data_IF_494952253554
#
_entry.id   IF_494952253554
#
_cell.length_a   1.000
_cell.length_b   1.000
_cell.length_c   1.000
_cell.angle_alpha   90.00
_cell.angle_beta   90.00
_cell.angle_gamma   90.00
#
_symmetry.space_group_name_H-M   'P 1'
#
loop_
_entity.id
_entity.type
_entity.pdbx_description
1 polymer ?
#
# COMPACT_ATOMS: atom_id res chain seq x y z
N UNK A 1 -24.57 14.55 -21.81
CA UNK A 1 -23.25 14.68 -22.48
C UNK A 1 -22.08 14.45 -21.63
N UNK A 2 -21.51 13.49 -21.71
CA UNK A 2 -19.96 13.76 -20.63
C UNK A 2 -18.77 13.78 -20.76
N UNK A 3 -18.07 15.01 -20.95
CA UNK A 3 -17.16 15.56 -21.22
C UNK A 3 -15.98 14.87 -20.76
N UNK A 4 -15.72 13.45 -20.91
CA UNK A 4 -14.76 12.26 -20.68
C UNK A 4 -13.37 13.15 -21.24
N UNK A 5 -12.57 14.20 -20.77
CA UNK A 5 -11.57 14.25 -21.31
C UNK A 5 -10.79 13.01 -21.36
N UNK A 6 -10.22 12.37 -22.50
CA UNK A 6 -9.38 11.42 -22.68
C UNK A 6 -8.52 11.47 -21.89
N UNK A 7 -7.99 10.59 -20.45
CA UNK A 7 -6.63 11.17 -19.77
C UNK A 7 -5.00 10.62 -21.01
N UNK A 8 -4.62 11.92 -20.82
CA UNK A 8 -3.54 11.45 -21.58
C UNK A 8 -1.94 10.63 -21.70
N UNK A 9 -2.68 9.80 -20.36
CA UNK A 9 -1.53 9.05 -19.80
C UNK A 9 0.08 9.75 -19.63
N UNK A 10 1.02 9.34 -19.05
CA UNK A 10 1.91 9.73 -19.03
C UNK A 10 2.59 9.72 -20.57
N UNK A 11 3.53 10.74 -20.72
CA UNK A 11 4.53 10.05 -21.97
C UNK A 11 5.93 9.72 -21.23
N UNK A 12 6.68 8.91 -21.39
CA UNK A 12 7.97 8.46 -20.64
C UNK A 12 8.77 8.20 -21.63
N UNK A 13 9.70 8.94 -22.69
CA UNK A 13 10.37 8.52 -23.49
C UNK A 13 11.62 8.17 -23.18
N UNK A 14 12.10 7.02 -23.38
CA UNK A 14 12.87 6.03 -23.41
C UNK A 14 12.79 4.96 -22.76
N UNK A 15 11.34 5.37 -21.84
CA UNK A 15 10.85 3.99 -21.05
C UNK A 15 10.25 3.07 -22.64
N UNK A 16 9.36 3.75 -23.20
CA UNK A 16 8.99 3.12 -24.59
C UNK A 16 10.33 2.04 -25.59
N UNK A 17 11.70 2.92 -25.48
CA UNK A 17 12.52 2.44 -25.94
C UNK A 17 12.85 0.84 -25.08
N UNK A 18 13.24 0.77 -23.99
CA UNK A 18 13.59 -0.28 -23.38
C UNK A 18 12.76 -1.02 -23.33
N UNK A 19 11.55 -0.99 -23.01
CA UNK A 19 10.22 -2.09 -23.14
C UNK A 19 10.60 -2.62 -24.58
N UNK A 20 10.81 -1.63 -25.63
CA UNK A 20 10.80 -2.13 -26.66
C UNK A 20 11.86 -3.75 -27.02
N UNK A 21 12.55 -3.08 -26.55
CA UNK A 21 13.90 -3.96 -26.44
C UNK A 21 13.90 -5.54 -25.32
N UNK A 22 12.79 -5.86 -24.35
CA UNK A 22 12.87 -6.27 -23.43
C UNK A 22 11.81 -7.28 -23.81
N UNK A 23 12.71 -8.54 -24.19
CA UNK A 23 11.89 -9.83 -23.80
C UNK A 23 11.97 -10.80 -22.42
N UNK A 24 11.24 -11.09 -21.77
CA UNK A 24 11.26 -12.69 -20.88
C UNK A 24 12.20 -13.34 -20.86
N UNK A 25 12.98 -13.88 -22.24
CA UNK A 25 13.80 -14.91 -22.16
C UNK A 25 15.19 -14.27 -21.87
N UNK A 26 15.39 -12.78 -22.52
CA UNK A 26 17.04 -12.25 -22.19
C UNK A 26 16.96 -10.81 -21.32
N UNK A 27 15.73 -10.74 -20.32
CA UNK A 27 15.68 -9.38 -19.64
C UNK A 27 15.81 -9.63 -18.59
N UNK A 28 16.79 -9.37 -17.54
CA UNK A 28 16.07 -8.84 -16.04
C UNK A 28 14.89 -8.32 -15.83
N UNK A 29 14.23 -9.23 -14.98
CA UNK A 29 12.92 -8.20 -14.59
C UNK A 29 13.05 -7.19 -13.59
N UNK A 30 14.34 -7.11 -12.74
CA UNK A 30 14.45 -6.57 -12.02
C UNK A 30 15.03 -5.53 -12.55
N UNK A 31 15.51 -5.45 -13.41
CA UNK A 31 16.08 -4.16 -14.12
C UNK A 31 14.88 -3.02 -15.06
N UNK A 32 13.99 -4.13 -14.73
CA UNK A 32 12.64 -3.36 -15.74
C UNK A 32 12.26 -2.65 -14.72
N UNK A 33 11.68 -3.64 -13.48
CA UNK A 33 10.77 -2.51 -12.66
C UNK A 33 11.45 -1.12 -12.19
N UNK A 34 13.10 -1.30 -11.91
CA UNK A 34 14.01 -0.47 -11.44
C UNK A 34 13.73 0.79 -12.41
N UNK A 35 13.76 0.44 -13.77
CA UNK A 35 13.53 1.67 -15.47
C UNK A 35 11.98 2.26 -14.66
N UNK A 36 10.90 1.23 -14.61
CA UNK A 36 9.88 1.91 -14.17
C UNK A 36 9.32 2.80 -13.34
N UNK A 37 9.67 2.09 -12.00
CA UNK A 37 10.07 2.91 -10.97
C UNK A 37 10.95 4.15 -10.77
N UNK A 38 11.99 4.42 -11.69
CA UNK A 38 12.94 5.43 -12.41
C UNK A 38 12.09 6.67 -13.20
N UNK A 39 11.23 6.70 -14.18
CA UNK A 39 10.36 6.89 -14.71
C UNK A 39 9.66 7.53 -14.39
N UNK A 40 8.82 6.99 -13.62
CA UNK A 40 7.59 7.15 -12.26
C UNK A 40 8.49 8.48 -11.63
N UNK A 41 9.65 8.25 -11.01
CA UNK A 41 10.25 9.07 -10.29
C UNK A 41 10.58 10.56 -11.06
N UNK A 42 11.28 10.10 -11.75
CA UNK A 42 11.61 11.74 -13.11
C UNK A 42 10.49 12.55 -13.38
N UNK A 43 9.16 11.68 -13.15
CA UNK A 43 7.92 12.49 -14.08
C UNK A 43 7.43 12.95 -12.93
N UNK A 44 7.31 12.36 -11.43
CA UNK A 44 7.16 13.28 -10.35
C UNK A 44 7.94 14.80 -10.15
N UNK A 45 9.32 13.83 -9.95
CA UNK A 45 9.91 15.32 -9.88
C UNK A 45 10.10 16.54 -10.19
N UNK A 46 9.50 16.41 -11.63
CA UNK A 46 9.27 17.18 -13.34
C UNK A 46 8.31 17.94 -12.79
N UNK A 47 6.67 17.28 -11.95
CA UNK A 47 5.51 18.07 -11.76
C UNK A 47 5.54 17.33 -10.96
N UNK A 48 5.22 18.16 -9.60
CA UNK A 48 4.95 16.70 -8.25
C UNK A 48 3.40 16.70 -8.21
N UNK A 49 2.71 17.49 -8.80
CA UNK A 49 1.37 17.00 -8.91
C UNK A 49 0.85 16.10 -9.86
N UNK A 50 1.79 15.73 -10.84
CA UNK A 50 1.50 14.56 -11.89
C UNK A 50 1.00 13.92 -11.73
N UNK A 51 -0.34 13.21 -12.20
CA UNK A 51 -1.41 12.03 -12.35
C UNK A 51 -2.26 12.50 -10.76
N UNK A 52 -2.44 13.57 -10.11
CA UNK A 52 -2.90 13.46 -8.73
C UNK A 52 -2.48 12.53 -8.14
N UNK A 53 -1.19 11.98 -8.05
CA UNK A 53 -1.05 10.91 -7.34
C UNK A 53 -0.59 11.33 -5.80
N UNK A 54 0.12 12.48 -5.64
CA UNK A 54 0.86 12.95 -4.58
C UNK A 54 -0.62 13.32 -3.47
N UNK A 55 -1.52 14.20 -3.93
CA UNK A 55 -2.51 14.58 -2.96
C UNK A 55 -3.81 13.28 -2.75
N UNK A 56 -3.52 12.57 -3.62
CA UNK A 56 -4.86 11.00 -3.68
C UNK A 56 -3.76 10.31 -2.43
N UNK A 57 -2.55 10.08 -2.99
CA UNK A 57 -1.65 8.87 -2.16
C UNK A 57 -1.43 9.97 -0.40
N UNK A 58 -1.38 10.79 -0.38
CA UNK A 58 -1.44 11.28 0.83
C UNK A 58 -3.03 11.34 1.49
N UNK A 59 -3.87 11.33 1.25
CA UNK A 59 -5.32 11.84 1.43
C UNK A 59 -5.56 10.21 2.02
N UNK A 60 -5.25 9.34 0.77
CA UNK A 60 -5.75 8.15 1.74
C UNK A 60 -4.49 7.20 2.44
N UNK A 61 -3.26 7.38 2.27
CA UNK A 61 -2.16 7.30 3.53
C UNK A 61 -2.97 7.72 4.90
N UNK A 62 -3.06 9.02 5.48
CA UNK A 62 -3.91 9.33 6.34
C UNK A 62 -5.30 8.73 6.75
N UNK A 63 -6.26 8.58 5.93
CA UNK A 63 -7.49 7.67 5.66
C UNK A 63 -6.97 6.34 6.56
N UNK A 64 -6.06 5.53 5.56
CA UNK A 64 -5.21 4.51 6.03
C UNK A 64 -4.58 4.38 7.84
N UNK A 65 -3.58 5.18 8.15
CA UNK A 65 -3.44 5.68 9.47
C UNK A 65 -4.79 5.64 10.79
N UNK A 66 -6.27 6.66 10.28
CA UNK A 66 -7.46 6.38 10.59
C UNK A 66 -7.78 5.19 10.71
N UNK A 67 -7.84 3.86 9.54
CA UNK A 67 -7.89 2.71 9.85
C UNK A 67 -7.33 1.94 10.68
N UNK A 68 -6.05 2.17 10.86
CA UNK A 68 -4.94 1.59 11.53
C UNK A 68 -5.44 1.47 13.20
N UNK A 69 -5.71 2.95 13.50
CA UNK A 69 -6.49 3.56 14.55
C UNK A 69 -7.71 2.08 15.18
N UNK A 70 -8.65 2.11 14.62
CA UNK A 70 -9.74 1.36 14.35
C UNK A 70 -9.20 -0.26 14.63
N UNK A 71 -8.58 -0.94 14.26
CA UNK A 71 -8.07 -1.67 13.46
C UNK A 71 -7.33 -1.87 15.01
N UNK A 72 -6.41 -1.17 15.42
CA UNK A 72 -5.89 -1.58 16.79
C UNK A 72 -6.25 -1.58 18.17
N UNK A 73 -7.60 -1.03 17.93
CA UNK A 73 -8.31 -0.99 19.06
C UNK A 73 -9.23 -1.79 19.19
N UNK A 74 -9.96 -2.03 18.14
CA UNK A 74 -11.51 -2.61 18.42
C UNK A 74 -11.07 -4.19 17.02
N UNK A 75 -10.13 -4.32 16.22
CA UNK A 75 -9.82 -5.41 15.50
C UNK A 75 -10.83 -5.22 14.17
N UNK A 76 -11.09 -6.53 13.42
CA UNK A 76 -12.42 -6.45 12.27
C UNK A 76 -13.74 -5.65 12.82
N UNK A 77 -13.77 -6.03 13.95
CA UNK A 77 -15.59 -5.73 14.90
C UNK A 77 -15.61 -4.15 14.30
N UNK A 78 -14.30 -3.57 15.13
CA UNK A 78 -14.30 -2.56 14.99
C UNK A 78 -14.47 -1.57 13.79
N UNK A 79 -13.81 -1.79 12.36
CA UNK A 79 -14.37 -1.43 11.34
C UNK A 79 -15.75 -2.04 10.70
N UNK A 80 -15.94 -3.02 10.97
CA UNK A 80 -17.17 -3.36 10.35
C UNK A 80 -18.50 -2.50 11.20
N UNK A 81 -18.46 -2.10 12.28
CA UNK A 81 -19.14 -1.51 12.78
C UNK A 81 -19.25 0.30 12.58
N UNK A 82 -17.68 0.67 12.34
CA UNK A 82 -17.72 2.01 11.78
C UNK A 82 -18.08 2.30 10.37
N UNK A 83 -18.12 1.13 9.45
CA UNK A 83 -18.77 1.14 8.10
C UNK A 83 -20.19 0.94 8.27
N UNK A 84 -21.34 0.40 8.83
CA UNK A 84 -22.00 0.25 9.37
C UNK A 84 -22.65 1.82 9.64
N UNK A 85 -22.08 2.93 10.75
CA UNK A 85 -22.50 4.31 11.07
C UNK A 85 -22.16 4.86 9.90
N UNK A 86 -21.33 4.74 8.47
CA UNK A 86 -21.17 5.58 7.58
C UNK A 86 -22.41 5.06 6.46
N UNK A 87 -22.82 4.02 6.42
CA UNK A 87 -24.26 3.82 5.66
C UNK A 87 -25.45 4.72 6.43
N UNK A 88 -25.54 4.61 7.40
CA UNK A 88 -27.07 5.26 8.46
C UNK A 88 -27.04 6.60 8.56
N UNK A 89 -25.47 7.72 8.02
CA UNK A 89 -25.61 8.66 7.95
C UNK A 89 -25.68 9.34 6.70
N UNK A 90 -25.22 8.59 5.08
CA UNK A 90 -25.38 8.90 4.01
C UNK A 90 -26.99 8.25 3.55
N UNK A 91 -27.75 7.74 4.12
CA UNK A 91 -29.04 7.67 4.06
C UNK A 91 -29.99 8.84 4.64
N UNK A 92 -29.66 9.11 5.40
CA UNK A 92 -30.16 10.48 6.33
C UNK A 92 -30.07 11.99 5.27
N UNK A 93 -28.97 12.05 4.23
CA UNK A 93 -28.37 12.95 3.91
C UNK A 93 -28.80 13.43 1.89
N UNK A 94 -29.33 11.90 1.85
CA UNK A 94 -29.02 11.79 -0.02
C UNK A 94 -30.43 11.25 -0.46
N UNK A 95 -31.00 12.65 -1.56
CA UNK A 95 -32.18 12.19 -2.06
C UNK A 95 -32.05 10.53 -2.96
N UNK A 96 -32.83 9.56 -2.38
CA UNK A 96 -32.68 8.00 -2.56
C UNK A 96 -33.26 8.19 -4.33
N UNK A 97 -32.18 8.17 -5.26
CA UNK A 97 -31.86 7.26 -6.30
C UNK A 97 -31.89 5.79 -6.54
N UNK A 98 -33.27 5.50 -6.99
CA UNK A 98 -33.68 3.95 -6.93
C UNK A 98 -32.79 3.54 -7.62
N UNK A 99 -31.65 2.62 -6.78
CA UNK A 99 -30.49 1.39 -7.46
C UNK A 99 -31.57 0.73 -8.33
N UNK A 100 -31.45 0.29 -9.73
CA UNK A 100 -32.67 -0.59 -10.17
C UNK A 100 -31.51 -1.68 -9.91
N UNK A 101 -32.36 -2.60 -10.14
CA UNK A 101 -31.47 -4.31 -9.62
C UNK A 101 -30.97 -4.16 -10.78
N UNK A 102 -29.79 -4.40 -11.16
CA UNK A 102 -28.86 -5.12 -12.21
C UNK A 102 -28.08 -5.93 -11.78
N UNK A 103 -28.67 -7.04 -11.32
CA UNK A 103 -27.98 -8.35 -11.41
C UNK A 103 -27.49 -8.92 -12.91
N UNK A 104 -26.33 -8.63 -13.10
CA UNK A 104 -25.62 -8.90 -13.82
C UNK A 104 -23.65 -8.88 -13.37
N UNK A 105 -23.34 -9.57 -12.49
CA UNK A 105 -21.99 -10.45 -12.19
C UNK A 105 -22.64 -11.29 -11.05
N UNK A 106 -22.81 -12.61 -11.55
CA UNK A 106 -22.64 -13.75 -10.54
C UNK A 106 -21.55 -13.87 -10.36
N UNK A 107 -20.74 -13.55 -9.86
CA UNK A 107 -19.50 -14.01 -8.41
C UNK A 107 -20.05 -12.91 -7.29
N UNK A 108 -21.04 -14.16 -6.43
CA UNK A 108 -21.12 -14.23 -4.86
C UNK A 108 -20.23 -13.72 -4.28
N UNK A 109 -19.15 -12.50 -4.24
CA UNK A 109 -18.57 -12.55 -2.81
C UNK A 109 -19.11 -12.18 -1.79
N UNK A 110 -19.98 -13.33 -1.31
CA UNK A 110 -20.90 -13.43 -0.40
C UNK A 110 -20.19 -14.07 1.24
N UNK A 111 -18.79 -13.81 1.12
CA UNK A 111 -18.30 -14.30 2.61
C UNK A 111 -18.17 -13.24 3.46
N UNK A 112 -17.50 -13.21 4.81
CA UNK A 112 -16.63 -12.77 5.80
C UNK A 112 -15.46 -12.11 5.22
N UNK A 113 -14.52 -12.57 4.52
CA UNK A 113 -14.05 -11.75 3.87
C UNK A 113 -13.88 -10.79 3.23
N UNK A 114 -15.20 -10.93 2.32
CA UNK A 114 -15.15 -10.32 1.04
C UNK A 114 -15.81 -8.61 1.71
N UNK A 115 -16.56 -8.85 2.66
CA UNK A 115 -17.03 -8.04 3.50
C UNK A 115 -15.75 -6.90 4.16
N UNK A 116 -14.82 -7.75 4.28
CA UNK A 116 -13.72 -6.90 5.49
C UNK A 116 -13.07 -6.20 4.64
N UNK A 117 -12.53 -7.09 3.14
CA UNK A 117 -11.81 -6.88 2.25
C UNK A 117 -12.77 -5.32 1.33
N UNK A 118 -13.97 -5.19 1.33
CA UNK A 118 -14.64 -3.68 0.80
C UNK A 118 -14.85 -3.22 1.83
N UNK A 119 -14.78 -3.34 3.13
CA UNK A 119 -15.06 -1.98 4.38
C UNK A 119 -13.70 -1.19 4.16
N UNK A 120 -12.52 -2.29 4.58
CA UNK A 120 -11.25 -1.63 4.35
C UNK A 120 -10.78 -0.99 3.48
N UNK A 121 -11.21 -1.50 1.74
CA UNK A 121 -11.15 -0.51 0.67
C UNK A 121 -11.69 0.46 0.89
N UNK A 122 -12.88 0.43 0.71
CA UNK A 122 -13.57 1.93 1.20
C UNK A 122 -13.12 2.82 2.13
N UNK A 123 -12.57 2.43 3.30
CA UNK A 123 -12.42 3.39 4.22
C UNK A 123 -10.97 3.82 3.63
N UNK A 124 -9.84 3.15 3.34
CA UNK A 124 -8.27 3.50 2.93
C UNK A 124 -8.56 4.47 1.30
N UNK A 125 -9.59 3.94 0.10
CA UNK A 125 -9.43 4.48 -0.98
C UNK A 125 -10.90 5.42 -1.22
N UNK A 126 -11.62 6.08 -0.28
CA UNK A 126 -12.56 6.90 -0.36
C UNK A 126 -13.31 6.51 -1.87
N UNK A 127 -14.01 7.63 -1.97
CA UNK A 127 -15.11 7.76 -3.24
C UNK A 127 -14.61 8.34 -4.70
N UNK A 128 -13.41 8.71 -4.47
CA UNK A 128 -12.81 9.33 -5.50
C UNK A 128 -12.37 8.44 -6.67
N UNK A 129 -12.98 9.04 -8.07
CA UNK A 129 -13.24 8.42 -9.40
C UNK A 129 -12.13 8.93 -10.28
N UNK A 130 -10.86 9.05 -10.17
CA UNK A 130 -9.69 9.26 -10.77
C UNK A 130 -8.94 7.30 -10.90
N UNK A 131 -8.17 7.85 -12.40
CA UNK A 131 -7.52 6.17 -11.65
C UNK A 131 -6.10 5.88 -10.85
N UNK A 132 -6.10 7.38 -10.41
CA UNK A 132 -5.17 7.31 -9.03
C UNK A 132 -5.65 6.52 -8.36
N UNK A 133 -7.15 7.26 -7.82
CA UNK A 133 -8.55 6.09 -6.62
C UNK A 133 -8.82 4.79 -7.31
N UNK A 134 -8.66 4.15 -8.29
CA UNK A 134 -8.66 3.00 -8.93
C UNK A 134 -7.41 2.25 -8.43
N UNK A 135 -6.36 2.50 -7.99
CA UNK A 135 -4.76 2.16 -7.99
C UNK A 135 -4.91 1.78 -6.83
N UNK A 136 -5.41 3.42 -5.47
CA UNK A 136 -6.27 2.93 -4.15
C UNK A 136 -6.82 1.94 -3.94
N UNK A 137 -7.53 1.68 -4.51
CA UNK A 137 -8.88 0.86 -4.27
C UNK A 137 -8.24 -0.83 -4.46
N UNK A 138 -7.25 -1.26 -5.62
CA UNK A 138 -6.55 -2.19 -5.64
C UNK A 138 -5.09 -2.78 -4.91
N UNK A 139 -4.88 -1.39 -4.38
CA UNK A 139 -3.60 -1.44 -3.12
C UNK A 139 -4.08 -2.06 -2.22
N UNK A 140 -5.44 -1.21 -1.66
CA UNK A 140 -5.92 -1.73 -0.88
C UNK A 140 -6.84 -3.03 -0.53
N UNK A 141 -7.23 -3.75 -1.47
CA UNK A 141 -7.39 -4.81 -1.54
C UNK A 141 -6.29 -5.91 -1.82
N UNK A 142 -5.02 -5.86 -2.40
CA UNK A 142 -4.29 -6.47 -2.59
C UNK A 142 -3.84 -6.58 -0.85
N UNK A 143 -3.14 -5.52 -0.43
CA UNK A 143 -2.87 -5.76 0.93
C UNK A 143 -4.15 -6.30 2.05
N UNK A 144 -5.17 -6.21 1.73
CA UNK A 144 -6.22 -6.62 2.73
C UNK A 144 -6.24 -8.68 2.48
N UNK A 145 -6.32 -8.97 1.02
CA UNK A 145 -5.39 -10.42 1.07
C UNK A 145 -4.23 -10.68 1.52
N UNK A 146 -3.10 -10.07 1.12
CA UNK A 146 -2.07 -10.21 1.99
C UNK A 146 -2.52 -10.55 3.53
N UNK A 147 -2.94 -9.84 4.37
CA UNK A 147 -3.35 -9.66 5.38
C UNK A 147 -4.45 -11.10 5.89
N UNK A 148 -5.52 -11.59 5.32
CA UNK A 148 -5.89 -12.57 5.25
C UNK A 148 -5.98 -14.15 4.69
N UNK A 149 -4.24 -14.33 4.25
CA UNK A 149 -3.62 -14.77 3.92
C UNK A 149 -3.06 -15.72 5.65
N UNK A 150 -2.80 -14.78 6.57
CA UNK A 150 -2.64 -15.16 7.74
C UNK A 150 -3.86 -15.44 8.58
N UNK A 151 -3.72 -16.70 8.95
CA UNK A 151 -4.44 -17.63 9.25
C UNK A 151 -5.29 -16.72 11.21
N UNK A 152 -4.53 -16.26 11.67
CA UNK A 152 -5.30 -15.79 12.59
C UNK A 152 -5.85 -14.56 12.74
N UNK A 153 -5.24 -13.90 11.18
CA UNK A 153 -6.63 -12.75 11.09
C UNK A 153 -7.43 -13.12 10.59
N UNK A 154 -7.49 -14.16 9.79
CA UNK A 154 -8.45 -14.86 8.42
C UNK A 154 -9.80 -15.54 9.93
N UNK A 155 -9.50 -16.05 10.97
CA UNK A 155 -10.17 -16.68 12.14
C UNK A 155 -10.84 -15.28 12.59
N UNK A 156 -10.34 -13.67 12.71
CA UNK A 156 -10.54 -13.04 13.61
C UNK A 156 -11.79 -12.45 12.44
N UNK A 157 -11.61 -12.29 11.42
CA UNK A 157 -12.43 -11.64 9.93
C UNK A 157 -13.46 -12.48 10.27
N UNK A 158 -13.29 -14.07 10.28
CA UNK A 158 -14.63 -14.91 10.22
C UNK A 158 -15.54 -14.53 11.29
N UNK A 159 -14.99 -14.72 12.44
CA UNK A 159 -15.74 -14.63 13.99
C UNK A 159 -16.28 -13.05 14.00
N UNK A 160 -15.75 -11.95 13.26
CA UNK A 160 -16.25 -10.35 13.33
C UNK A 160 -17.32 -10.54 12.19
N UNK A 161 -17.49 -10.97 10.76
CA UNK A 161 -17.92 -10.69 9.81
C UNK A 161 -18.71 -12.09 9.81
N UNK A 162 -19.24 -12.83 10.44
CA UNK A 162 -19.86 -14.26 9.89
C UNK A 162 -21.20 -14.33 10.13
N UNK A 163 -22.38 -14.82 10.13
CA UNK A 163 -23.19 -14.97 10.61
C UNK A 163 -23.90 -15.12 11.72
N UNK A 164 -24.14 -14.54 12.58
CA UNK A 164 -24.85 -14.42 14.37
C UNK A 164 -23.50 -13.96 15.02
N UNK A 165 -22.64 -13.32 14.54
CA UNK A 165 -21.77 -12.36 14.94
C UNK A 165 -22.25 -11.77 16.34
N UNK A 166 -21.82 -12.05 17.26
CA UNK A 166 -22.28 -11.23 18.74
C UNK A 166 -21.00 -10.92 19.14
N UNK A 167 -19.99 -10.77 18.58
CA UNK A 167 -18.01 -10.80 18.74
C UNK A 167 -18.27 -9.58 19.93
N UNK A 168 -17.79 -9.96 20.29
CA UNK A 168 -17.20 -9.25 21.91
C UNK A 168 -16.19 -8.01 21.38
N UNK A 169 -16.10 -7.13 22.27
CA UNK A 169 -14.76 -6.03 21.96
C UNK A 169 -13.80 -7.09 21.37
N UNK A 170 -13.84 -7.00 20.46
CA UNK A 170 -12.23 -7.70 19.67
C UNK A 170 -11.39 -6.84 20.06
N UNK A 171 -10.25 -8.26 20.76
CA UNK A 171 -9.13 -7.64 21.09
C UNK A 171 -8.62 -6.78 19.74
N UNK A 172 -7.57 -5.63 19.78
CA UNK A 172 -6.82 -4.84 18.71
C UNK A 172 -6.12 -6.07 18.36
N UNK A 173 -5.56 -5.56 16.91
CA UNK A 173 -4.69 -6.41 16.31
C UNK A 173 -3.54 -5.64 16.55
N UNK A 174 -2.45 -6.75 16.36
CA UNK A 174 -0.96 -6.45 17.08
C UNK A 174 -0.32 -5.21 16.11
N UNK A 175 0.62 -4.43 16.68
CA UNK A 175 1.29 -3.25 15.68
C UNK A 175 1.96 -3.76 14.81
N UNK A 176 2.78 -5.39 14.58
CA UNK A 176 3.41 -5.91 13.03
C UNK A 176 2.71 -5.57 11.98
N UNK A 177 1.40 -6.30 12.42
CA UNK A 177 0.37 -6.56 11.72
C UNK A 177 0.02 -5.04 10.97
N UNK A 178 -0.62 -3.65 11.80
CA UNK A 178 -0.68 -2.54 10.97
C UNK A 178 0.49 -1.50 10.73
N UNK A 179 1.81 -2.45 10.86
CA UNK A 179 2.94 -2.00 10.30
C UNK A 179 2.91 -2.64 9.07
N UNK A 180 3.35 -3.81 8.51
CA UNK A 180 2.47 -4.53 7.38
C UNK A 180 1.39 -3.86 6.25
N UNK A 181 0.48 -3.82 6.70
CA UNK A 181 -0.37 -2.98 5.98
C UNK A 181 -0.45 -1.90 5.75
N UNK A 182 0.78 -0.82 6.53
CA UNK A 182 0.69 0.24 6.20
C UNK A 182 2.01 0.10 5.00
N UNK A 183 2.95 -0.76 5.04
CA UNK A 183 3.88 -0.69 3.89
C UNK A 183 3.67 -1.13 2.96
N UNK A 184 2.72 -2.47 2.89
CA UNK A 184 1.92 -3.21 1.75
C UNK A 184 1.12 -1.70 1.05
N UNK A 185 0.36 -1.18 1.61
CA UNK A 185 -0.36 -0.04 0.81
C UNK A 185 0.34 0.82 0.06
N UNK A 186 1.38 1.39 0.36
CA UNK A 186 2.56 2.10 -0.16
C UNK A 186 2.99 1.60 -1.50
N UNK A 187 3.72 0.61 -0.97
CA UNK A 187 4.29 -0.51 -2.28
C UNK A 187 3.08 -0.83 -3.10
N UNK A 188 2.26 -1.55 -2.70
CA UNK A 188 1.15 -2.09 -3.76
C UNK A 188 0.48 -0.72 -4.89
N UNK A 189 -0.04 0.66 -3.98
CA UNK A 189 -0.57 1.52 -4.88
C UNK A 189 0.46 2.15 -6.04
N UNK A 190 1.95 2.10 -6.05
CA UNK A 190 3.23 2.36 -6.73
C UNK A 190 3.49 1.26 -7.99
N UNK A 191 2.58 -0.16 -6.92
CA UNK A 191 2.56 -1.44 -8.40
C UNK A 191 1.45 -0.88 -9.25
N UNK A 192 0.41 -1.30 -8.77
CA UNK A 192 -0.68 -0.94 -9.38
C UNK A 192 -1.09 0.26 -10.13
N UNK A 193 -0.34 1.49 -9.97
CA UNK A 193 -0.32 2.43 -10.73
C UNK A 193 0.58 2.33 -11.56
N UNK A 194 1.82 1.66 -11.84
CA UNK A 194 2.74 1.31 -12.85
C UNK A 194 1.93 0.23 -13.79
N UNK A 195 1.43 -0.37 -13.35
CA UNK A 195 0.84 -1.44 -14.00
C UNK A 195 -0.48 -0.85 -14.85
N UNK A 196 -0.91 0.13 -14.41
CA UNK A 196 -2.24 0.62 -15.29
C UNK A 196 -1.58 1.53 -16.49
N UNK A 197 -0.47 1.93 -15.68
CA UNK A 197 0.05 3.06 -17.08
C UNK A 197 0.87 2.32 -18.30
N UNK A 198 1.30 0.77 -17.19
CA UNK A 198 2.51 0.60 -18.80
C UNK A 198 1.21 -0.48 -19.19
N UNK A 199 0.19 -1.26 -18.87
CA UNK A 199 -1.13 -1.66 -19.66
C UNK A 199 -1.60 -0.81 -20.58
N UNK A 200 -1.44 0.46 -20.61
CA UNK A 200 -2.31 1.60 -21.53
C UNK A 200 -0.88 1.98 -22.32
N UNK A 201 0.02 2.18 -21.95
CA UNK A 201 1.11 3.03 -22.70
C UNK A 201 2.12 2.01 -23.48
N UNK A 202 2.00 0.75 -22.64
CA UNK A 202 3.30 -0.59 -23.83
C UNK A 202 2.02 -1.11 -24.68
N UNK A 203 1.04 -1.52 -24.40
CA UNK A 203 -0.02 -2.19 -25.80
C UNK A 203 -0.05 -1.16 -26.64
N UNK A 204 -0.21 0.45 -26.58
CA UNK A 204 0.08 0.96 -27.55
C UNK A 204 0.92 0.88 -28.31
N UNK A 205 2.00 0.80 -28.11
CA UNK A 205 3.49 0.17 -28.69
C UNK A 205 4.05 -0.91 -29.20
N UNK A 206 3.45 -1.66 -28.26
CA UNK A 206 3.80 -3.19 -28.41
C UNK A 206 2.95 -4.00 -27.89
N UNK A 207 1.83 -4.19 -28.79
CA UNK A 207 0.91 -5.36 -28.41
C UNK A 207 0.99 -6.53 -27.99
N UNK A 208 0.46 -7.02 -26.35
CA UNK A 208 0.65 -8.20 -26.00
C UNK A 208 2.06 -8.08 -24.79
N UNK A 209 2.67 -7.16 -24.65
CA UNK A 209 3.34 -6.81 -23.59
C UNK A 209 2.94 -7.24 -22.17
N UNK A 210 1.74 -6.75 -22.33
CA UNK A 210 1.08 -6.59 -20.78
C UNK A 210 0.59 -7.88 -20.29
N UNK A 211 0.43 -9.03 -21.28
CA UNK A 211 0.12 -10.12 -20.83
C UNK A 211 1.47 -10.63 -20.51
N UNK A 212 2.87 -10.45 -21.37
CA UNK A 212 3.98 -11.54 -20.79
C UNK A 212 4.41 -11.14 -19.10
N UNK A 213 4.23 -9.49 -19.39
CA UNK A 213 4.59 -8.60 -17.87
C UNK A 213 4.07 -10.05 -16.49
N UNK A 214 2.92 -10.22 -16.46
CA UNK A 214 2.72 -10.77 -15.06
C UNK A 214 3.48 -12.11 -14.52
N UNK A 215 3.67 -12.27 -15.99
CA UNK A 215 4.42 -13.84 -16.06
C UNK A 215 6.00 -13.97 -15.53
N UNK A 216 6.78 -12.77 -15.96
CA UNK A 216 7.96 -12.00 -15.78
C UNK A 216 8.00 -11.60 -14.60
N UNK A 217 7.20 -11.80 -13.51
CA UNK A 217 7.49 -11.19 -11.84
C UNK A 217 7.66 -9.81 -11.85
N UNK A 218 7.54 -8.86 -12.98
CA UNK A 218 7.93 -6.97 -12.74
C UNK A 218 6.93 -6.71 -11.59
N UNK A 219 5.89 -6.86 -11.42
CA UNK A 219 4.81 -6.62 -10.71
C UNK A 219 5.13 -6.12 -9.12
N UNK A 220 5.91 -7.76 -9.15
CA UNK A 220 6.67 -8.36 -7.73
C UNK A 220 8.08 -7.27 -6.97
N UNK A 221 8.64 -7.54 -8.51
CA UNK A 221 9.76 -6.54 -8.23
C UNK A 221 9.40 -4.71 -8.19
N UNK A 222 8.46 -4.37 -8.38
CA UNK A 222 8.27 -3.11 -8.57
C UNK A 222 7.85 -3.23 -6.68
N UNK A 223 7.15 -3.86 -6.50
CA UNK A 223 6.33 -3.90 -5.33
C UNK A 223 7.91 -4.04 -4.21
N UNK A 224 8.68 -5.24 -4.47
CA UNK A 224 9.59 -5.47 -3.65
C UNK A 224 10.55 -4.43 -3.76
N UNK A 225 10.58 -3.16 -4.88
CA UNK A 225 11.83 -2.13 -4.95
C UNK A 225 11.02 -0.96 -4.04
N UNK A 226 9.70 -0.83 -4.34
CA UNK A 226 9.36 0.21 -3.53
C UNK A 226 9.19 -0.13 -2.01
N UNK A 227 8.39 -1.25 -1.65
CA UNK A 227 8.44 -1.71 -0.41
C UNK A 227 9.79 -1.02 0.56
N UNK A 228 11.04 -1.31 -0.20
CA UNK A 228 12.45 -0.75 0.69
C UNK A 228 12.62 0.79 0.78
N UNK A 229 11.38 1.55 -0.08
CA UNK A 229 11.78 3.12 0.09
C UNK A 229 10.90 3.61 1.16
N UNK A 230 9.55 2.71 1.87
CA UNK A 230 8.32 2.94 2.47
C UNK A 230 8.99 2.79 3.77
N UNK A 231 9.31 3.56 4.94
CA UNK A 231 9.43 3.86 6.01
C UNK A 231 8.75 3.10 6.87
N UNK A 232 9.56 2.43 7.47
CA UNK A 232 8.44 1.45 8.91
C UNK A 232 7.86 1.93 10.25
N UNK A 233 6.50 1.78 10.20
CA UNK A 233 5.60 3.25 11.10
C UNK A 233 6.28 1.67 12.91
N UNK A 234 6.81 0.85 12.56
CA UNK A 234 7.24 -0.05 14.03
C UNK A 234 8.72 0.67 14.29
N UNK A 235 9.35 0.43 12.98
CA UNK A 235 11.25 0.79 14.04
C UNK A 235 10.90 2.34 13.88
N UNK A 236 10.57 3.21 13.21
CA UNK A 236 10.41 4.59 13.88
C UNK A 236 9.73 4.85 15.07
N UNK A 237 8.37 3.90 15.48
CA UNK A 237 8.16 4.23 16.77
C UNK A 237 9.36 3.92 17.76
N UNK A 238 10.26 2.90 17.59
CA UNK A 238 10.82 2.45 18.41
C UNK A 238 12.34 3.38 19.04
N UNK A 239 12.67 3.92 17.86
CA UNK A 239 13.30 4.69 17.40
C UNK A 239 13.13 6.15 18.11
N UNK A 240 11.63 6.68 18.48
CA UNK A 240 11.38 7.89 18.88
C UNK A 240 11.55 7.31 20.88
N UNK A 241 11.08 5.98 21.14
CA UNK A 241 10.89 5.60 22.62
C UNK A 241 12.45 5.51 22.88
N UNK A 242 13.43 5.40 22.35
CA UNK A 242 14.91 5.27 22.07
C UNK A 242 15.48 4.66 23.65
N UNK A 243 17.00 4.35 23.84
CA UNK A 243 16.80 3.18 24.73
C UNK A 243 17.06 3.95 25.87
N UNK A 244 16.40 4.54 26.83
CA UNK A 244 15.77 4.74 27.90
C UNK A 244 14.84 5.56 27.72
N UNK A 245 13.69 5.51 28.79
CA UNK A 245 12.45 6.59 28.59
C UNK A 245 13.43 8.24 29.06
N UNK A 246 13.79 8.75 28.54
CA UNK A 246 14.41 10.14 29.14
C UNK A 246 14.37 11.01 27.81
N UNK A 247 12.38 11.32 28.15
CA UNK A 247 12.36 12.72 27.67
C UNK A 247 13.20 14.05 27.42
N UNK A 248 13.35 14.32 26.26
CA UNK A 248 14.66 15.61 26.04
C UNK A 248 13.54 16.62 26.70
N UNK A 249 13.68 17.11 28.44
CA UNK A 249 13.52 18.76 28.68
C UNK A 249 12.34 18.19 29.84
N UNK A 250 11.71 17.38 30.17
CA UNK A 250 10.57 17.31 31.09
C UNK A 250 11.36 16.36 32.93
N UNK A 251 10.96 17.45 33.89
CA UNK A 251 11.31 17.14 35.05
C UNK A 251 10.70 15.94 35.12
N UNK A 252 11.67 14.78 35.77
CA UNK A 252 11.01 13.42 36.49
C UNK A 252 10.29 13.92 38.01
N UNK A 253 9.19 13.45 38.16
CA UNK A 253 8.51 13.35 39.31
C UNK A 253 8.64 11.61 39.53
N UNK A 254 9.32 10.97 40.12
CA UNK A 254 9.32 9.95 40.26
C UNK A 254 8.43 8.94 41.46
N UNK A 255 6.79 9.33 41.24
CA UNK A 255 6.16 8.93 41.84
C UNK A 255 5.01 8.06 41.37
N UNK A 256 4.44 8.01 39.73
CA UNK A 256 3.36 7.59 39.25
C UNK A 256 3.76 6.52 38.10
N UNK A 257 4.95 6.53 37.94
CA UNK A 257 5.52 5.17 36.81
C UNK A 257 5.48 3.64 37.65
N UNK A 258 4.37 3.60 38.74
CA UNK A 258 4.27 2.03 39.47
C UNK A 258 2.91 1.35 38.61
N UNK A 259 2.14 2.40 38.39
CA UNK A 259 0.80 1.90 38.25
C UNK A 259 0.26 2.15 37.00
N UNK A 260 1.05 2.10 35.58
CA UNK A 260 0.79 1.82 34.11
C UNK A 260 1.57 0.79 33.56
N UNK A 261 2.20 -0.14 34.27
CA UNK A 261 2.53 -1.00 33.49
C UNK A 261 1.83 -2.19 33.51
N UNK A 262 0.75 -2.43 33.39
CA UNK A 262 -0.25 -3.67 33.82
C UNK A 262 -1.50 -3.22 32.12
N UNK A 263 -1.57 -2.15 31.37
CA UNK A 263 -2.57 -2.40 30.21
C UNK A 263 -1.66 -2.18 29.33
N UNK A 264 -2.12 -3.25 27.95
CA UNK A 264 -0.77 -3.64 26.63
C UNK A 264 -1.71 -2.77 25.76
N UNK A 265 -2.92 -2.10 26.35
CA UNK A 265 -3.79 -0.99 25.37
C UNK A 265 -2.67 0.57 25.43
N UNK A 266 -2.35 0.70 26.61
CA UNK A 266 -1.76 2.32 26.88
C UNK A 266 -0.22 2.25 26.02
N UNK A 267 0.29 1.40 25.27
CA UNK A 267 1.57 1.11 24.17
C UNK A 267 1.17 1.44 22.82
N UNK A 268 -0.11 1.67 22.23
CA UNK A 268 -0.48 1.51 21.40
C UNK A 268 -0.70 3.32 20.85
N UNK A 269 -0.80 4.24 21.31
CA UNK A 269 -1.37 5.86 20.66
C UNK A 269 0.12 6.25 20.06
N UNK A 270 1.38 5.74 20.71
CA UNK A 270 2.54 5.99 19.51
C UNK A 270 2.11 5.70 18.18
N UNK A 271 1.50 4.57 18.11
CA UNK A 271 2.02 3.83 16.54
C UNK A 271 1.37 4.45 15.48
N UNK A 272 0.28 4.79 15.91
CA UNK A 272 -0.99 5.11 14.66
C UNK A 272 -0.09 7.02 14.59
N UNK A 273 -0.11 7.63 15.64
CA UNK A 273 0.70 8.85 15.85
C UNK A 273 1.89 9.19 14.76
N UNK A 274 2.75 7.90 14.79
CA UNK A 274 3.83 7.86 14.02
C UNK A 274 3.68 7.80 12.83
N UNK A 275 2.69 6.31 12.13
CA UNK A 275 2.12 6.14 10.68
C UNK A 275 1.33 7.25 10.31
N UNK A 276 0.58 7.98 10.69
CA UNK A 276 0.29 9.43 10.33
C UNK A 276 1.57 10.52 10.14
N UNK A 277 2.46 10.78 10.77
CA UNK A 277 3.10 11.59 10.73
C UNK A 277 4.35 11.52 9.76
N UNK A 278 4.65 9.47 9.23
CA UNK A 278 5.13 8.97 8.12
C UNK A 278 4.64 9.39 6.89
N UNK A 279 3.42 9.54 6.67
CA UNK A 279 2.37 9.79 5.29
C UNK A 279 2.83 10.30 4.15
N UNK A 280 3.79 11.56 4.65
CA UNK A 280 4.50 12.72 3.61
C UNK A 280 5.61 11.61 3.01
N UNK A 281 6.07 11.79 3.89
CA UNK A 281 7.44 10.71 4.04
C UNK A 281 7.43 9.47 2.82
N UNK A 282 6.23 8.61 3.72
CA UNK A 282 6.35 7.76 2.77
C UNK A 282 5.99 7.94 1.23
N UNK A 283 4.88 9.00 0.96
CA UNK A 283 4.26 9.40 -0.89
C UNK A 283 5.50 9.95 -1.03
N UNK A 284 6.55 10.99 -0.33
CA UNK A 284 7.55 11.31 -0.71
C UNK A 284 9.02 10.35 -1.61
N UNK A 285 8.81 9.41 -0.38
CA UNK A 285 9.92 8.42 -0.81
C UNK A 285 9.12 7.34 -1.99
N UNK A 286 8.41 6.87 -1.80
CA UNK A 286 7.61 6.01 -3.47
C UNK A 286 7.80 7.32 -4.61
N UNK A 287 7.23 8.08 -4.66
CA UNK A 287 6.72 9.29 -5.92
C UNK A 287 8.56 9.51 -5.68
N UNK A 288 9.76 9.40 -5.54
CA UNK A 288 11.05 9.64 -5.97
C UNK A 288 10.93 11.34 -5.00
N UNK A 289 10.15 11.87 -4.53
CA UNK A 289 10.46 13.66 -4.26
C UNK A 289 11.23 13.62 -3.10
N UNK A 290 11.66 12.25 -2.43
CA UNK A 290 12.18 12.65 -1.46
C UNK A 290 13.71 12.92 -1.26
N UNK A 291 14.40 14.29 -0.89
CA UNK A 291 15.94 14.40 -1.58
C UNK A 291 16.77 13.60 -0.49
N UNK A 292 17.91 13.83 -1.54
CA UNK A 292 18.70 12.39 -1.04
C UNK A 292 18.82 10.89 -1.82
N UNK A 293 17.77 10.64 -2.29
CA UNK A 293 17.91 9.33 -2.51
C UNK A 293 18.67 8.66 -4.01
N UNK A 294 19.51 8.03 -3.32
CA UNK A 294 20.48 7.40 -4.70
C UNK A 294 19.74 7.17 -6.00
N UNK A 295 20.17 7.19 -6.93
CA UNK A 295 19.54 6.69 -8.30
C UNK A 295 19.60 5.03 -8.19
N UNK A 296 18.33 4.84 -8.38
CA UNK A 296 17.89 2.93 -8.30
C UNK A 296 18.76 2.16 -9.02
N UNK A 297 19.51 2.77 -9.97
CA UNK A 297 20.91 1.80 -10.85
C UNK A 297 22.35 1.23 -9.77
N UNK A 298 22.41 2.04 -8.66
CA UNK A 298 23.33 1.24 -8.31
C UNK A 298 22.98 -0.13 -7.43
N UNK A 299 21.92 0.02 -7.21
CA UNK A 299 21.39 -1.27 -6.16
C UNK A 299 21.33 -3.06 -7.42
N UNK A 300 21.35 -2.08 -8.79
CA UNK A 300 21.50 -3.53 -8.96
C UNK A 300 22.95 -3.88 -10.46
N UNK A 301 23.66 -3.77 -9.27
CA UNK A 301 25.16 -3.92 -9.64
C UNK A 301 26.25 -5.13 -8.88
N UNK A 302 25.15 -5.28 -7.66
CA UNK A 302 26.14 -5.90 -6.56
C UNK A 302 25.47 -7.96 -7.15
N UNK A 303 26.13 -8.08 -8.08
CA UNK A 303 26.31 -9.64 -8.66
C UNK A 303 27.61 -9.91 -7.91
N UNK A 304 27.90 -10.90 -7.05
CA UNK A 304 29.31 -11.47 -6.39
C UNK A 304 30.35 -12.33 -8.02
N UNK A 305 30.94 -10.96 -8.65
CA UNK A 305 31.87 -11.87 -9.58
C UNK A 305 33.53 -12.24 -8.89
N UNK A 306 32.76 -13.41 -8.57
CA UNK A 306 33.94 -14.10 -8.22
C UNK A 306 34.03 -15.70 -8.55
N UNK A 307 34.73 -15.88 -9.92
CA UNK A 307 34.78 -17.07 -10.50
C UNK A 307 36.66 -16.95 -10.89
N UNK A 308 37.25 -17.29 -10.17
CA UNK A 308 38.81 -17.23 -10.49
C UNK A 308 39.28 -17.94 -11.78
N UNK A 309 39.95 -17.55 -13.30
CA UNK A 309 40.59 -18.26 -13.95
C UNK A 309 41.49 -19.49 -13.94
N UNK A 310 40.98 -20.23 -14.90
CA UNK A 310 42.03 -21.28 -15.58
C UNK A 310 42.72 -22.11 -14.55
N UNK A 311 42.34 -23.29 -14.56
CA UNK A 311 43.35 -24.44 -14.37
C UNK A 311 43.32 -25.55 -15.72
N UNK A 312 44.21 -25.45 -16.51
CA UNK A 312 44.32 -26.43 -17.67
C UNK A 312 44.85 -27.60 -16.99
N UNK A 313 43.64 -29.18 -17.40
CA UNK A 313 44.92 -29.97 -16.79
C UNK A 313 45.92 -30.07 -17.63
N UNK A 314 46.94 -30.92 -17.22
CA UNK A 314 48.11 -31.92 -17.90
C UNK A 314 48.13 -33.03 -17.02
N UNK A 315 48.55 -33.97 -18.23
CA UNK A 315 48.65 -35.52 -18.05
C UNK A 315 47.21 -35.99 -18.25
#
# INVERSE_FOLDING_TARGET
MGTSTRWKGPRWPGLNQRFSRWTPERSDPGRAAASAVDALHRACRADPDAFGLREASTAAGLRLADTMRVLAKEGPTGLRRAAEHQEGEQVLGGSAVPHGETSATGLEWSGPADAFVADLTERIAGDGTTVVDACLRRAAVVSAGRLLDRAEVRQAVDASYGSGSTAPEGDGWASDLLCLLYRWFFAGLVSEFLRAVVAEQIDLTLPGLSTAMPEAGIPEKVTDLVLSLVPDPCEEATEREGPSGLVPGGELYPEEVAAAADDPAAATPDLVEVARLLVPRSVGAVLGLADGMPGIDEAATTTPSDRPADEEPSA
#
